data_IF_008170436501
#
_entry.id   IF_008170436501
#
_cell.length_a   1.000
_cell.length_b   1.000
_cell.length_c   1.000
_cell.angle_alpha   90.00
_cell.angle_beta   90.00
_cell.angle_gamma   90.00
#
_symmetry.space_group_name_H-M   'P 1'
#
loop_
_entity.id
_entity.type
_entity.pdbx_description
1 polymer ?
#
# COMPACT_ATOMS: atom_id res chain seq x y z
N UNK A 1 29.45 41.78 27.90
CA UNK A 1 28.20 41.63 28.14
C UNK A 1 27.63 40.37 27.56
N UNK A 2 27.52 39.15 28.31
CA UNK A 2 27.40 37.81 27.58
C UNK A 2 25.96 37.86 27.51
N UNK A 3 25.13 37.54 26.25
CA UNK A 3 23.54 36.77 25.88
C UNK A 3 24.15 35.77 25.33
N UNK A 4 24.14 34.75 26.29
CA UNK A 4 24.06 33.41 26.40
C UNK A 4 22.60 33.35 25.58
N UNK A 5 22.57 32.13 24.04
CA UNK A 5 22.13 31.71 23.67
C UNK A 5 21.65 30.54 24.04
N UNK A 6 20.57 30.15 24.25
CA UNK A 6 20.09 28.64 25.08
C UNK A 6 19.97 27.94 23.31
N UNK A 7 20.38 27.62 22.81
CA UNK A 7 20.05 26.41 21.98
C UNK A 7 20.38 25.32 22.46
N UNK A 8 19.80 23.93 22.64
CA UNK A 8 21.02 22.60 22.70
C UNK A 8 19.59 22.02 23.67
N UNK A 9 18.58 21.69 23.41
CA UNK A 9 17.64 20.16 23.97
C UNK A 9 17.07 19.19 23.37
N UNK A 10 16.20 19.83 22.23
CA UNK A 10 15.55 19.29 21.31
C UNK A 10 15.81 18.68 20.66
N UNK A 11 16.73 18.29 20.13
CA UNK A 11 17.21 17.50 19.10
C UNK A 11 18.34 15.95 19.63
N UNK A 12 18.68 16.08 21.02
CA UNK A 12 19.21 14.75 21.49
C UNK A 12 18.46 13.33 22.15
N UNK A 13 16.72 13.35 21.23
CA UNK A 13 16.01 12.75 22.17
C UNK A 13 15.73 11.47 21.19
N UNK A 14 16.41 11.29 20.36
CA UNK A 14 15.70 10.23 19.13
C UNK A 14 17.28 9.47 18.61
N UNK A 15 18.43 9.70 19.29
CA UNK A 15 19.11 8.86 19.35
C UNK A 15 19.49 7.59 20.17
N UNK A 16 18.72 7.46 21.11
CA UNK A 16 18.91 6.32 22.36
C UNK A 16 17.76 6.38 22.66
N UNK A 17 17.19 4.75 22.36
CA UNK A 17 16.12 4.01 22.73
C UNK A 17 15.53 3.90 21.29
N UNK A 18 15.99 2.21 20.87
CA UNK A 18 15.58 1.82 19.64
C UNK A 18 14.01 0.50 20.57
N UNK A 19 13.10 1.57 20.64
CA UNK A 19 11.98 0.50 20.83
C UNK A 19 12.04 -0.60 20.90
N UNK A 20 12.32 -2.22 21.68
CA UNK A 20 12.49 -2.83 20.97
C UNK A 20 10.87 -3.51 19.91
N UNK A 21 11.20 -4.87 19.33
CA UNK A 21 10.50 -5.32 18.15
C UNK A 21 8.90 -5.62 19.18
N UNK A 22 9.21 -6.49 20.47
CA UNK A 22 7.96 -7.02 20.99
C UNK A 22 7.56 -6.07 21.90
N UNK A 23 8.15 -4.77 22.55
CA UNK A 23 7.23 -3.24 22.88
C UNK A 23 6.74 -3.02 22.02
N UNK A 24 6.79 -2.76 20.61
CA UNK A 24 6.11 -2.26 19.49
C UNK A 24 4.63 -3.17 19.63
N UNK A 25 4.51 -4.26 19.85
CA UNK A 25 3.56 -5.40 19.71
C UNK A 25 2.81 -5.09 20.99
N UNK A 26 3.36 -5.33 22.09
CA UNK A 26 3.17 -4.89 23.24
C UNK A 26 2.30 -3.63 23.59
N UNK A 27 2.72 -2.71 22.79
CA UNK A 27 1.73 -1.59 22.94
C UNK A 27 0.58 -1.33 21.96
N UNK A 28 0.38 -2.16 20.82
CA UNK A 28 -0.39 -2.42 20.24
C UNK A 28 -1.73 -3.18 20.62
N UNK A 29 -1.21 -4.69 20.98
CA UNK A 29 -2.01 -5.24 22.20
C UNK A 29 -2.62 -4.82 23.41
N UNK A 30 -2.15 -4.20 23.68
CA UNK A 30 -2.53 -3.29 25.09
C UNK A 30 -3.62 -2.59 24.28
N UNK A 31 -3.45 -1.57 23.44
CA UNK A 31 -4.56 -0.45 22.53
C UNK A 31 -5.92 -0.98 22.10
N UNK A 32 -5.83 -2.64 21.45
CA UNK A 32 -6.11 -3.68 21.24
C UNK A 32 -7.27 -4.07 22.58
N UNK A 33 -6.92 -4.40 23.46
CA UNK A 33 -7.59 -4.76 24.47
C UNK A 33 -7.40 -6.11 24.52
N UNK A 34 -5.88 -6.49 24.07
CA UNK A 34 -5.74 -7.85 23.71
C UNK A 34 -5.50 -8.79 25.12
N UNK A 35 -6.15 -9.52 25.87
CA UNK A 35 -5.32 -10.79 26.82
C UNK A 35 -4.27 -11.19 26.67
N UNK A 36 -3.75 -11.96 27.77
CA UNK A 36 -2.54 -13.00 27.29
C UNK A 36 -2.84 -14.00 26.90
N UNK A 37 -1.62 -14.45 25.74
CA UNK A 37 -2.75 -15.59 24.94
C UNK A 37 -3.13 -15.29 23.84
N UNK A 38 -3.86 -14.52 23.79
CA UNK A 38 -4.65 -13.70 22.58
C UNK A 38 -3.46 -13.10 21.69
N UNK A 39 -3.46 -13.59 20.51
CA UNK A 39 -2.43 -12.96 19.43
C UNK A 39 -3.12 -11.68 18.52
N UNK A 40 -2.48 -10.45 18.56
CA UNK A 40 -2.80 -9.06 17.35
C UNK A 40 -3.38 -10.33 16.20
N UNK A 41 -4.43 -10.63 15.03
CA UNK A 41 -4.63 -10.53 14.50
C UNK A 41 -3.83 -9.78 12.94
N UNK A 42 -3.50 -9.83 11.88
CA UNK A 42 -3.13 -8.88 10.59
C UNK A 42 -3.31 -9.26 9.70
N UNK A 43 -4.58 -9.31 8.79
CA UNK A 43 -4.96 -9.81 7.37
C UNK A 43 -4.34 -8.77 6.42
N UNK A 44 -3.92 -9.36 5.20
CA UNK A 44 -3.98 -8.05 4.45
C UNK A 44 -5.00 -8.92 3.23
N UNK A 45 -5.55 -7.66 2.83
CA UNK A 45 -6.15 -7.81 2.07
C UNK A 45 -5.90 -7.75 0.66
N UNK A 46 -5.74 -8.48 -0.51
CA UNK A 46 -5.07 -8.43 -2.03
C UNK A 46 -3.75 -8.81 -1.70
N UNK A 47 -3.62 -9.34 -2.55
CA UNK A 47 -2.08 -9.76 -3.20
C UNK A 47 -1.61 -9.32 -4.27
N UNK A 48 -1.56 -8.03 -4.49
CA UNK A 48 -0.84 -7.08 -5.46
C UNK A 48 0.43 -6.85 -5.03
N UNK A 49 1.39 -6.30 -5.99
CA UNK A 49 2.78 -6.18 -5.50
C UNK A 49 2.90 -5.48 -4.41
N UNK A 50 2.38 -4.49 -3.83
CA UNK A 50 2.58 -3.31 -3.43
C UNK A 50 2.07 -4.26 -1.98
N UNK A 51 0.71 -5.22 -1.78
CA UNK A 51 0.54 -4.79 -0.54
C UNK A 51 1.28 -6.59 -0.23
N UNK A 52 1.79 -7.19 -1.12
CA UNK A 52 2.22 -8.70 -0.50
C UNK A 52 3.70 -7.97 -0.05
N UNK A 53 4.45 -7.12 -0.37
CA UNK A 53 5.43 -6.64 0.25
C UNK A 53 5.09 -6.15 1.20
N UNK A 54 4.44 -5.39 1.42
CA UNK A 54 3.93 -5.03 3.19
C UNK A 54 3.69 -5.55 3.74
N UNK A 55 2.79 -6.67 3.70
CA UNK A 55 2.51 -7.76 3.90
C UNK A 55 3.77 -8.98 4.80
N UNK A 56 4.61 -9.13 3.88
CA UNK A 56 5.84 -9.42 3.96
C UNK A 56 6.75 -9.19 4.81
N UNK A 57 6.89 -7.99 4.80
CA UNK A 57 7.54 -6.97 5.84
C UNK A 57 7.24 -7.35 7.39
N UNK A 58 6.37 -6.69 7.23
CA UNK A 58 5.30 -7.60 8.56
C UNK A 58 5.88 -8.63 9.19
N UNK A 59 5.47 -9.63 8.40
CA UNK A 59 6.12 -11.44 8.89
C UNK A 59 7.13 -11.19 8.87
N UNK A 60 8.34 -10.53 8.47
CA UNK A 60 9.71 -10.33 8.53
C UNK A 60 10.16 -9.60 9.70
N UNK A 61 8.96 -8.79 10.17
CA UNK A 61 9.70 -8.09 11.63
C UNK A 61 9.02 -8.45 12.55
N UNK A 62 7.57 -8.95 12.50
CA UNK A 62 7.15 -9.99 13.92
C UNK A 62 6.50 -11.25 13.60
N UNK A 63 7.50 -11.79 12.89
CA UNK A 63 6.44 -13.31 12.66
C UNK A 63 7.15 -14.41 13.79
N UNK A 64 8.55 -13.71 14.08
CA UNK A 64 9.21 -14.75 15.55
C UNK A 64 8.05 -14.52 16.22
N UNK A 65 7.62 -13.61 16.72
CA UNK A 65 6.43 -13.29 17.80
C UNK A 65 5.25 -14.25 17.82
N UNK A 66 4.59 -15.30 17.38
CA UNK A 66 4.01 -15.72 16.61
C UNK A 66 2.69 -15.47 18.18
N UNK A 67 2.92 -16.11 19.28
CA UNK A 67 1.93 -16.11 20.28
C UNK A 67 1.49 -14.90 20.37
N UNK A 68 2.39 -13.46 20.01
CA UNK A 68 1.70 -12.18 20.17
C UNK A 68 0.75 -11.48 18.96
N UNK A 69 1.45 -12.22 17.86
CA UNK A 69 0.77 -11.46 16.68
C UNK A 69 1.31 -12.80 15.32
N UNK A 70 -0.59 -12.59 14.85
CA UNK A 70 -0.30 -13.33 13.52
C UNK A 70 -0.68 -12.44 12.70
N UNK A 71 0.13 -13.12 11.69
CA UNK A 71 -0.13 -12.26 10.15
C UNK A 71 -0.92 -13.42 8.74
N UNK A 72 -1.74 -12.92 7.97
CA UNK A 72 -1.68 -13.87 6.70
C UNK A 72 -2.34 -12.79 5.72
N UNK A 73 -2.29 -13.22 4.57
CA UNK A 73 -2.58 -12.55 3.45
C UNK A 73 -3.66 -12.92 2.67
N UNK A 74 -4.47 -12.95 2.49
CA UNK A 74 -5.89 -13.02 1.33
C UNK A 74 -5.36 -12.74 -0.13
N UNK A 75 -5.77 -13.79 -0.69
CA UNK A 75 -5.76 -13.84 -2.41
C UNK A 75 -7.09 -14.71 -3.06
N UNK A 76 -7.85 -14.05 -3.67
CA UNK A 76 -8.70 -14.45 -4.31
C UNK A 76 -8.84 -15.86 -5.43
N UNK A 77 -8.98 -16.93 -5.08
CA UNK A 77 -8.84 -18.13 -5.33
C UNK A 77 -9.90 -18.15 -7.06
N UNK A 78 -8.70 -18.93 -7.86
CA UNK A 78 -9.39 -18.79 -9.16
C UNK A 78 -9.19 -17.87 -10.67
N UNK A 79 -8.56 -16.93 -9.74
CA UNK A 79 -8.77 -15.94 -10.22
C UNK A 79 -6.75 -16.23 -10.99
N UNK A 80 -6.82 -16.21 -12.14
CA UNK A 80 -5.66 -16.27 -13.19
C UNK A 80 -4.95 -14.84 -12.76
N UNK A 81 -3.51 -14.29 -12.31
CA UNK A 81 -3.09 -13.04 -12.20
C UNK A 81 -2.79 -13.06 -13.88
N UNK A 82 -3.09 -11.13 -13.96
CA UNK A 82 -2.60 -10.93 -15.22
C UNK A 82 -0.95 -11.86 -15.62
N UNK A 83 0.01 -11.97 -16.33
CA UNK A 83 0.99 -12.38 -16.72
C UNK A 83 1.82 -11.31 -15.90
N UNK A 84 1.75 -9.74 -16.23
CA UNK A 84 2.62 -8.65 -15.64
C UNK A 84 2.69 -8.33 -14.75
N UNK A 85 1.18 -8.43 -13.59
CA UNK A 85 1.34 -8.45 -12.22
C UNK A 85 2.03 -9.97 -11.68
N UNK A 86 1.46 -10.98 -12.47
CA UNK A 86 2.43 -11.95 -12.20
C UNK A 86 4.25 -11.75 -11.85
N UNK A 87 4.62 -11.63 -13.05
CA UNK A 87 6.02 -11.45 -13.32
C UNK A 87 6.27 -10.15 -12.88
N UNK A 88 5.60 -9.04 -12.00
CA UNK A 88 5.96 -8.12 -11.55
C UNK A 88 6.21 -8.35 -10.03
N UNK A 89 5.20 -9.43 -9.25
CA UNK A 89 5.36 -10.29 -8.05
C UNK A 89 6.75 -10.82 -8.09
N UNK A 90 7.07 -12.09 -9.26
CA UNK A 90 8.28 -12.79 -9.26
C UNK A 90 9.62 -11.73 -9.08
N UNK A 91 9.49 -10.84 -9.99
CA UNK A 91 10.38 -9.49 -10.10
C UNK A 91 10.55 -9.04 -8.64
N UNK A 92 9.98 -8.94 -8.27
CA UNK A 92 9.91 -8.36 -6.39
C UNK A 92 10.73 -9.32 -5.51
N UNK A 93 9.95 -10.64 -5.96
CA UNK A 93 10.32 -11.42 -5.12
C UNK A 93 11.92 -12.56 -5.82
N UNK A 94 11.93 -12.54 -7.01
CA UNK A 94 13.23 -12.77 -6.97
C UNK A 94 14.47 -12.01 -7.33
N UNK A 95 14.17 -10.31 -6.91
CA UNK A 95 15.51 -9.62 -6.67
C UNK A 95 16.55 -9.57 -5.01
N UNK A 96 15.47 -10.37 -3.92
CA UNK A 96 16.67 -11.29 -3.23
C UNK A 96 17.65 -12.98 -3.51
N UNK A 97 18.53 -13.11 -3.29
CA UNK A 97 19.15 -14.14 -3.03
C UNK A 97 18.41 -15.59 -1.97
N UNK A 98 17.28 -15.63 -2.06
CA UNK A 98 16.52 -16.15 -0.78
C UNK A 98 16.67 -18.05 -1.69
N UNK A 99 15.81 -18.87 -1.31
CA UNK A 99 15.08 -20.18 -1.53
C UNK A 99 14.25 -20.20 -2.16
N UNK A 100 13.50 -18.79 -1.79
CA UNK A 100 11.78 -18.59 -2.60
C UNK A 100 12.50 -17.95 -4.27
N UNK A 101 13.67 -17.32 -4.37
CA UNK A 101 14.04 -17.23 -5.72
C UNK A 101 14.19 -18.32 -6.28
N UNK A 102 14.79 -19.55 -5.97
CA UNK A 102 15.26 -20.51 -6.57
C UNK A 102 13.70 -21.35 -7.55
N UNK A 103 12.92 -21.26 -6.32
CA UNK A 103 11.38 -21.41 -6.52
C UNK A 103 10.72 -20.93 -7.30
N UNK A 104 10.73 -19.45 -7.50
CA UNK A 104 10.00 -18.33 -8.26
C UNK A 104 10.70 -18.90 -9.93
N UNK A 105 11.43 -19.05 -10.34
CA UNK A 105 12.51 -19.09 -11.38
C UNK A 105 11.64 -20.18 -12.42
N UNK A 106 11.08 -21.17 -11.48
CA UNK A 106 10.58 -21.69 -12.46
C UNK A 106 9.08 -22.09 -12.94
N UNK A 107 8.45 -20.76 -12.11
CA UNK A 107 6.69 -20.17 -12.30
C UNK A 107 6.68 -18.87 -13.40
N UNK A 108 6.04 -19.48 -14.13
CA UNK A 108 6.14 -17.99 -15.33
C UNK A 108 4.69 -17.78 -15.03
N UNK A 109 3.79 -18.47 -14.32
CA UNK A 109 2.31 -18.04 -13.84
C UNK A 109 2.04 -18.88 -12.81
N UNK A 110 1.06 -17.77 -11.81
CA UNK A 110 0.45 -18.14 -10.26
C UNK A 110 -0.23 -19.36 -10.48
N UNK A 111 -0.97 -19.56 -11.59
CA UNK A 111 -1.55 -20.82 -11.69
C UNK A 111 -1.20 -21.77 -12.19
N UNK A 112 0.07 -21.80 -12.62
CA UNK A 112 0.95 -23.14 -13.24
C UNK A 112 2.34 -23.35 -12.16
N UNK A 113 1.91 -22.65 -10.67
CA UNK A 113 3.19 -22.80 -10.04
C UNK A 113 3.08 -23.75 -9.20
N UNK A 114 4.56 -24.18 -9.30
CA UNK A 114 4.64 -25.91 -8.90
C UNK A 114 6.13 -24.95 -7.95
N UNK A 115 5.82 -25.17 -6.80
CA UNK A 115 6.89 -24.78 -5.62
C UNK A 115 7.04 -26.30 -4.92
N UNK A 116 8.54 -25.85 -4.91
CA UNK A 116 9.38 -27.38 -4.11
C UNK A 116 9.78 -26.61 -2.75
N UNK A 117 8.89 -27.38 -1.70
CA UNK A 117 9.63 -27.01 -0.03
C UNK A 117 10.30 -27.98 0.56
N UNK A 118 11.62 -28.00 0.36
CA UNK A 118 12.41 -28.94 0.49
C UNK A 118 12.03 -30.19 -0.05
N UNK A 119 11.60 -31.60 0.04
CA UNK A 119 11.54 -32.59 -0.66
C UNK A 119 9.99 -32.58 -0.83
N UNK A 120 9.39 -31.68 -0.82
CA UNK A 120 7.86 -31.77 -1.05
C UNK A 120 7.51 -30.92 -2.32
N UNK A 121 6.73 -31.41 -3.24
CA UNK A 121 6.81 -30.68 -4.67
C UNK A 121 5.04 -30.10 -4.02
N UNK A 122 4.56 -29.12 -4.08
CA UNK A 122 3.42 -28.39 -3.89
C UNK A 122 2.73 -27.93 -5.42
N UNK A 123 1.80 -28.54 -5.89
CA UNK A 123 1.24 -27.76 -7.12
C UNK A 123 0.19 -26.74 -6.80
N UNK A 124 -0.29 -26.03 -7.71
CA UNK A 124 -1.16 -24.83 -8.23
C UNK A 124 -1.88 -24.45 -7.53
N UNK A 125 -3.00 -26.00 -7.60
CA UNK A 125 -4.46 -26.51 -6.98
C UNK A 125 -4.57 -26.51 -5.65
N UNK A 126 -2.66 -27.06 -5.05
CA UNK A 126 -3.22 -27.10 -3.47
C UNK A 126 -2.54 -26.11 -3.04
N UNK A 127 -1.54 -25.09 -3.54
CA UNK A 127 -1.13 -24.05 -3.49
C UNK A 127 -3.10 -22.82 -3.46
N UNK A 128 -3.14 -23.03 -4.43
CA UNK A 128 -4.80 -21.97 -4.44
C UNK A 128 -6.03 -22.19 -3.24
N UNK A 129 -5.85 -23.54 -3.22
CA UNK A 129 -7.01 -24.55 -2.01
C UNK A 129 -6.44 -24.16 -0.79
N UNK A 130 -5.30 -24.60 -0.13
CA UNK A 130 -5.09 -24.82 1.29
C UNK A 130 -4.15 -23.48 1.52
N UNK A 131 -3.78 -22.29 1.05
CA UNK A 131 -2.64 -20.93 0.96
C UNK A 131 -1.32 -22.14 0.81
N UNK A 132 -0.47 -20.76 0.77
CA UNK A 132 0.99 -21.32 0.73
C UNK A 132 1.75 -20.35 1.62
N UNK A 133 2.94 -20.48 1.78
CA UNK A 133 3.58 -19.19 2.76
C UNK A 133 4.31 -18.64 1.68
N UNK A 134 4.55 -17.66 2.04
CA UNK A 134 5.25 -16.43 1.21
C UNK A 134 6.41 -15.53 2.31
N UNK A 135 7.74 -15.71 1.75
CA UNK A 135 8.44 -15.08 2.92
C UNK A 135 9.91 -13.99 2.29
N UNK A 136 10.08 -13.38 3.02
CA UNK A 136 11.04 -12.68 2.37
C UNK A 136 12.75 -12.49 2.69
N UNK A 137 12.78 -13.60 3.72
CA UNK A 137 13.82 -14.20 4.39
C UNK A 137 14.41 -15.55 3.80
N UNK A 138 15.63 -16.01 4.01
CA UNK A 138 16.27 -17.45 3.08
C UNK A 138 15.62 -18.58 4.01
N UNK A 139 15.44 -18.27 5.34
CA UNK A 139 15.44 -19.79 6.37
C UNK A 139 13.94 -19.48 7.36
N UNK A 140 12.93 -19.61 6.43
CA UNK A 140 11.31 -19.21 7.14
C UNK A 140 11.40 -20.01 8.37
N UNK A 141 11.84 -19.37 9.31
CA UNK A 141 11.10 -19.60 10.42
C UNK A 141 9.74 -19.71 11.32
N UNK A 142 9.19 -18.44 10.21
CA UNK A 142 7.59 -17.96 10.74
C UNK A 142 7.29 -17.97 8.86
N UNK A 143 6.95 -18.55 8.26
CA UNK A 143 6.42 -17.98 7.06
C UNK A 143 5.18 -17.13 6.66
N UNK A 144 4.47 -16.32 5.91
CA UNK A 144 3.43 -15.95 5.69
C UNK A 144 2.60 -16.98 5.38
N UNK A 145 1.37 -16.65 6.30
CA UNK A 145 0.18 -17.91 5.43
C UNK A 145 -0.48 -17.22 4.20
N UNK A 146 -0.80 -17.50 3.62
CA UNK A 146 -1.71 -17.16 2.04
C UNK A 146 -2.66 -18.21 2.38
N UNK A 147 -4.20 -17.38 2.26
CA UNK A 147 -5.33 -17.62 2.22
C UNK A 147 -6.29 -17.73 1.50
N UNK A 148 -6.92 -18.05 0.77
CA UNK A 148 -7.90 -17.61 -0.42
C UNK A 148 -9.22 -17.72 0.25
N UNK A 149 -9.51 -18.42 1.89
CA UNK A 149 -11.13 -18.06 1.82
C UNK A 149 -11.23 -16.73 2.44
N UNK A 150 -12.06 -15.83 1.89
CA UNK A 150 -12.01 -14.23 2.45
C UNK A 150 -12.75 -14.18 4.10
N UNK A 151 -13.84 -15.27 4.40
CA UNK A 151 -14.33 -15.02 5.29
C UNK A 151 -13.19 -15.82 6.47
N UNK A 152 -12.46 -16.50 6.35
CA UNK A 152 -11.62 -17.05 7.33
C UNK A 152 -10.52 -16.34 7.11
N UNK A 153 -10.04 -15.55 5.97
CA UNK A 153 -8.99 -14.70 6.31
C UNK A 153 -9.43 -12.91 7.20
N UNK A 154 -10.78 -13.12 7.52
CA UNK A 154 -11.00 -11.44 7.64
C UNK A 154 -12.23 -11.19 9.01
N UNK A 155 -12.73 -13.32 9.37
CA UNK A 155 -13.48 -13.09 10.36
C UNK A 155 -13.05 -12.51 11.82
N UNK A 156 -12.07 -12.98 11.97
CA UNK A 156 -11.07 -12.49 13.43
C UNK A 156 -10.26 -11.31 13.48
N UNK A 157 -10.20 -10.80 12.65
CA UNK A 157 -9.20 -9.60 12.17
C UNK A 157 -9.21 -8.18 13.47
N UNK A 158 -8.30 -8.01 13.78
CA UNK A 158 -7.92 -7.13 14.40
C UNK A 158 -7.19 -5.77 13.36
N UNK A 159 -6.66 -5.96 12.80
CA UNK A 159 -5.76 -5.09 11.97
C UNK A 159 -6.45 -5.58 10.18
N UNK A 160 -6.80 -4.74 9.35
CA UNK A 160 -6.93 -5.42 8.44
C UNK A 160 -6.32 -4.26 7.18
N UNK A 161 -5.50 -4.66 6.42
CA UNK A 161 -4.62 -4.02 5.19
C UNK A 161 -5.35 -4.09 4.00
N UNK A 162 -5.72 -3.25 3.20
CA UNK A 162 -6.37 -2.99 1.97
C UNK A 162 -5.19 -2.56 1.33
N UNK A 163 -4.91 -3.88 0.75
CA UNK A 163 -3.92 -3.98 -0.59
C UNK A 163 -4.83 -3.59 -1.70
N UNK A 164 -6.18 -3.84 -1.76
CA UNK A 164 -6.60 -3.91 -3.32
C UNK A 164 -6.38 -2.56 -4.40
N UNK A 165 -7.08 -2.44 -5.54
CA UNK A 165 -6.78 -1.83 -6.17
C UNK A 165 -8.86 -1.14 -5.67
N UNK A 166 -8.17 0.40 -5.72
CA UNK A 166 -9.64 1.20 -5.70
C UNK A 166 -11.04 0.83 -6.59
N UNK A 167 -10.75 0.46 -7.56
CA UNK A 167 -11.86 -0.11 -7.82
C UNK A 167 -12.83 -1.50 -7.75
N UNK A 168 -11.64 -2.25 -7.19
CA UNK A 168 -12.08 -3.40 -6.08
C UNK A 168 -12.86 -3.59 -4.51
N UNK A 169 -12.09 -2.51 -4.14
CA UNK A 169 -12.29 -2.09 -2.45
C UNK A 169 -13.77 -2.36 -2.20
N UNK A 170 -14.11 -1.36 -2.35
CA UNK A 170 -16.09 -1.40 -2.53
C UNK A 170 -16.82 -2.60 -2.42
N UNK A 171 -16.57 -3.06 -3.89
CA UNK A 171 -17.13 -4.82 -3.66
C UNK A 171 -16.31 -5.77 -2.88
N UNK A 172 -15.29 -5.95 -2.17
CA UNK A 172 -14.79 -6.43 -1.34
C UNK A 172 -15.00 -6.18 -0.15
N UNK A 173 -14.86 -5.19 0.31
CA UNK A 173 -15.72 -4.62 1.76
C UNK A 173 -17.38 -4.65 1.98
N UNK A 174 -17.64 -4.52 0.81
CA UNK A 174 -19.03 -5.17 0.95
C UNK A 174 -19.44 -6.62 1.60
N UNK A 175 -18.72 -7.58 0.88
CA UNK A 175 -18.44 -8.99 1.30
C UNK A 175 -18.07 -9.11 2.52
N UNK A 176 -17.00 -8.42 2.92
CA UNK A 176 -16.16 -8.33 4.38
C UNK A 176 -17.66 -8.23 5.10
N UNK A 177 -17.98 -6.98 5.01
CA UNK A 177 -19.02 -6.45 5.76
C UNK A 177 -20.29 -7.69 6.24
N UNK A 178 -20.74 -8.47 5.38
CA UNK A 178 -21.44 -9.74 6.25
C UNK A 178 -20.85 -10.71 6.95
N UNK A 179 -19.15 -10.77 6.75
CA UNK A 179 -18.61 -11.29 7.92
C UNK A 179 -18.85 -11.00 9.18
N UNK A 180 -18.76 -10.12 9.13
CA UNK A 180 -18.83 -8.92 10.47
C UNK A 180 -19.78 -8.26 11.39
N UNK A 181 -21.25 -8.73 11.09
CA UNK A 181 -22.10 -8.64 11.15
C UNK A 181 -22.22 -9.06 12.93
N UNK A 182 -21.88 -9.82 12.89
CA UNK A 182 -22.07 -10.44 14.51
C UNK A 182 -20.61 -10.75 15.36
N UNK A 183 -19.91 -9.39 14.69
CA UNK A 183 -18.50 -9.05 15.72
C UNK A 183 -18.94 -8.25 16.63
N UNK A 184 -18.39 -8.11 18.15
CA UNK A 184 -18.67 -7.65 19.09
C UNK A 184 -17.07 -6.48 19.09
N UNK A 185 -15.92 -6.85 18.23
CA UNK A 185 -14.83 -5.97 18.46
C UNK A 185 -14.49 -5.40 16.51
N UNK A 186 -15.00 -3.80 16.49
CA UNK A 186 -14.42 -3.74 15.20
C UNK A 186 -12.97 -3.69 14.82
N UNK A 187 -12.44 -3.80 13.93
CA UNK A 187 -11.31 -3.78 13.12
C UNK A 187 -10.69 -2.65 12.76
N UNK A 188 -9.37 -2.15 12.92
CA UNK A 188 -8.83 -1.35 12.28
C UNK A 188 -8.14 -1.88 11.38
N UNK A 189 -8.69 -0.82 9.70
CA UNK A 189 -8.21 -0.87 8.77
C UNK A 189 -7.58 0.37 8.19
N UNK A 190 -6.38 -0.30 7.60
CA UNK A 190 -5.10 0.17 6.89
C UNK A 190 -5.68 0.35 5.20
N UNK A 191 -5.87 1.72 4.93
CA UNK A 191 -5.82 1.31 3.59
C UNK A 191 -4.50 1.90 2.47
N UNK A 192 -4.36 0.94 1.78
CA UNK A 192 -3.02 1.50 1.01
C UNK A 192 -3.23 1.71 -0.28
N UNK A 193 -4.78 1.96 -0.74
CA UNK A 193 -5.22 2.48 -1.96
C UNK A 193 -5.49 3.38 -2.36
N UNK A 194 -4.64 3.65 -4.09
CA UNK A 194 -4.67 5.09 -4.89
C UNK A 194 -5.58 5.70 -5.19
N UNK A 195 -6.22 6.23 -5.37
CA UNK A 195 -7.36 6.57 -6.07
C UNK A 195 -8.38 7.24 -5.93
N UNK A 196 -9.23 8.10 -6.54
CA UNK A 196 -10.09 8.92 -6.29
C UNK A 196 -11.73 8.44 -7.08
N UNK A 197 -12.93 8.47 -7.00
CA UNK A 197 -14.12 8.45 -7.24
C UNK A 197 -14.89 9.89 -7.86
N UNK A 198 -15.89 10.25 -8.48
CA UNK A 198 -15.81 11.44 -8.25
C UNK A 198 -18.21 10.45 -8.60
N UNK A 199 -18.59 11.02 -7.52
CA UNK A 199 -20.11 11.38 -7.51
C UNK A 199 -20.60 12.08 -8.18
N UNK A 200 -21.27 12.29 -9.06
CA UNK A 200 -21.80 13.43 -9.88
C UNK A 200 -23.07 13.81 -9.26
N UNK A 201 -24.20 13.16 -8.51
CA UNK A 201 -25.32 13.03 -8.29
C UNK A 201 -25.51 12.87 -6.94
N UNK A 202 -26.23 13.38 -5.60
CA UNK A 202 -27.04 14.83 -6.16
C UNK A 202 -26.41 15.79 -6.59
N UNK A 203 -25.20 16.18 -5.94
CA UNK A 203 -23.71 17.05 -5.76
C UNK A 203 -22.39 16.31 -6.33
N UNK A 204 -21.91 17.20 -7.02
CA UNK A 204 -20.43 16.36 -7.32
C UNK A 204 -19.45 16.49 -6.33
N UNK A 205 -18.75 15.15 -5.87
CA UNK A 205 -17.84 14.75 -4.42
C UNK A 205 -17.32 13.81 -4.83
N UNK A 206 -15.82 14.26 -4.55
CA UNK A 206 -15.07 13.24 -4.51
C UNK A 206 -15.07 12.19 -3.70
N UNK A 207 -15.12 10.52 -3.54
CA UNK A 207 -15.01 10.05 -2.66
C UNK A 207 -13.34 8.64 -2.54
N UNK A 208 -13.15 8.75 -1.54
CA UNK A 208 -11.53 8.29 -1.09
C UNK A 208 -12.12 6.99 -0.90
N UNK A 209 -11.00 6.10 -1.26
CA UNK A 209 -10.75 4.25 -0.78
C UNK A 209 -11.44 4.18 0.83
N UNK A 210 -11.07 5.43 1.73
CA UNK A 210 -10.89 5.29 3.12
C UNK A 210 -13.09 5.12 3.07
N UNK A 211 -13.54 6.45 3.08
CA UNK A 211 -14.96 6.52 2.55
C UNK A 211 -15.50 5.71 1.83
N UNK A 212 -14.97 5.02 0.48
CA UNK A 212 -15.76 3.62 0.04
C UNK A 212 -15.53 2.55 1.39
N UNK A 213 -14.83 2.10 2.20
CA UNK A 213 -14.91 1.67 3.06
C UNK A 213 -15.40 1.45 4.04
N UNK A 214 -15.57 2.85 4.96
CA UNK A 214 -16.66 3.07 5.19
C UNK A 214 -17.89 3.06 5.22
N UNK A 215 -18.67 3.11 4.40
CA UNK A 215 -19.90 3.07 3.46
C UNK A 215 -19.77 1.65 3.41
N UNK A 216 -19.33 0.61 2.28
CA UNK A 216 -19.47 -0.36 2.39
C UNK A 216 -19.65 -1.58 3.75
N UNK A 217 -18.99 -0.91 5.09
CA UNK A 217 -18.60 -2.14 6.31
C UNK A 217 -19.27 -1.16 7.18
N UNK A 218 -19.69 0.20 7.42
CA UNK A 218 -20.33 0.61 8.56
C UNK A 218 -18.99 0.90 9.89
N UNK A 219 -17.94 -0.05 9.10
CA UNK A 219 -16.92 0.65 10.15
C UNK A 219 -16.71 2.21 10.43
N UNK A 220 -16.33 2.76 11.86
CA UNK A 220 -16.40 4.12 11.62
C UNK A 220 -15.42 4.45 11.64
N UNK A 221 -15.19 5.82 10.68
CA UNK A 221 -14.22 6.39 10.14
C UNK A 221 -12.92 6.55 11.01
N UNK A 222 -13.00 6.91 11.94
CA UNK A 222 -11.67 7.24 12.79
C UNK A 222 -11.26 5.32 13.33
N UNK A 223 -11.48 4.58 13.20
CA UNK A 223 -10.96 2.99 13.00
C UNK A 223 -10.24 2.84 11.25
N UNK A 224 -10.48 3.94 10.63
CA UNK A 224 -9.87 3.83 9.15
C UNK A 224 -8.36 4.70 8.89
N UNK A 225 -7.75 3.76 8.64
CA UNK A 225 -6.60 4.50 8.21
C UNK A 225 -6.06 4.70 6.77
N UNK A 226 -5.44 5.54 6.22
CA UNK A 226 -4.58 5.44 4.86
C UNK A 226 -2.90 5.87 5.37
N UNK A 227 -2.20 4.63 4.56
CA UNK A 227 -0.80 4.78 4.08
C UNK A 227 -0.11 4.99 2.95
N UNK A 228 0.40 6.06 2.68
CA UNK A 228 0.93 6.60 1.65
C UNK A 228 1.98 7.40 1.40
N UNK A 229 2.60 6.99 0.60
CA UNK A 229 4.42 7.72 0.72
C UNK A 229 4.85 7.34 -1.23
N UNK A 230 5.64 7.22 -1.35
CA UNK A 230 6.72 6.89 -2.13
C UNK A 230 7.08 6.00 -2.04
N UNK A 231 6.76 5.04 -2.26
CA UNK A 231 6.47 3.50 -2.26
C UNK A 231 6.37 2.82 -3.11
N UNK A 232 7.96 2.35 -3.95
CA UNK A 232 7.77 1.26 -4.86
C UNK A 232 8.33 -0.12 -4.57
N UNK A 233 7.37 -1.47 -5.04
CA UNK A 233 7.31 -2.09 -4.20
C UNK A 233 8.65 -3.12 -4.00
N UNK A 234 9.55 -3.19 -5.56
CA UNK A 234 10.62 -3.81 -5.23
C UNK A 234 11.47 -2.83 -4.67
N UNK A 235 11.69 -1.53 -4.81
CA UNK A 235 12.62 -0.76 -3.93
C UNK A 235 12.48 -1.17 -2.16
N UNK A 236 11.48 -1.47 -1.74
CA UNK A 236 10.74 -1.79 -0.46
C UNK A 236 11.41 -2.85 0.01
N UNK A 237 11.12 -3.94 -0.98
CA UNK A 237 11.43 -5.47 -0.61
C UNK A 237 12.57 -5.64 -0.44
N UNK A 238 13.67 -4.82 -1.54
CA UNK A 238 15.18 -4.67 -1.50
C UNK A 238 15.58 -3.88 0.00
N UNK A 239 14.72 -3.72 0.71
CA UNK A 239 15.09 -2.64 1.66
C UNK A 239 15.93 -1.37 1.52
N UNK A 240 15.70 -0.93 0.47
CA UNK A 240 15.92 0.74 -0.09
C UNK A 240 15.57 1.48 0.99
N UNK A 241 15.85 2.45 1.46
CA UNK A 241 15.50 3.71 1.97
C UNK A 241 14.04 4.37 1.51
N UNK A 242 13.09 3.79 2.24
CA UNK A 242 11.56 4.56 2.08
C UNK A 242 11.13 5.01 3.34
N UNK A 243 10.17 6.12 2.58
CA UNK A 243 9.07 6.71 4.09
C UNK A 243 7.69 6.91 3.25
N UNK A 244 6.74 6.86 4.44
CA UNK A 244 5.02 6.65 4.61
C UNK A 244 4.68 7.65 5.04
N UNK A 245 3.34 8.33 5.09
CA UNK A 245 2.67 8.73 6.23
C UNK A 245 1.35 7.55 6.45
N UNK A 246 0.83 7.67 7.72
CA UNK A 246 0.01 7.15 8.41
C UNK A 246 -1.24 8.08 8.96
N UNK A 247 -2.38 8.18 8.19
CA UNK A 247 -3.27 9.39 8.01
C UNK A 247 -4.36 8.70 8.88
N UNK A 248 -4.88 9.87 9.64
CA UNK A 248 -6.54 9.43 10.22
C UNK A 248 -6.20 9.66 11.92
N UNK A 249 -7.28 8.93 12.30
CA UNK A 249 -7.50 9.09 14.06
C UNK A 249 -6.53 9.14 14.96
N UNK A 250 -6.43 9.84 16.11
CA UNK A 250 -4.88 10.06 16.27
C UNK A 250 -4.54 8.80 18.11
N UNK A 251 -5.72 8.53 18.33
CA UNK A 251 -5.97 6.96 18.72
C UNK A 251 -4.67 5.85 18.24
N UNK A 252 -5.22 5.89 16.66
CA UNK A 252 -4.47 4.79 15.94
C UNK A 252 -3.11 5.31 15.42
N UNK A 253 -2.74 6.56 14.72
CA UNK A 253 -2.00 6.56 14.10
C UNK A 253 -0.54 6.73 14.31
N UNK A 254 -0.58 7.13 15.67
CA UNK A 254 0.56 7.51 16.18
C UNK A 254 1.08 5.56 16.90
N UNK A 255 0.37 4.74 17.36
CA UNK A 255 0.83 3.45 17.75
C UNK A 255 1.28 2.54 16.63
N UNK A 256 0.38 2.73 15.27
CA UNK A 256 0.23 2.52 14.00
C UNK A 256 1.91 2.82 13.60
N UNK A 257 2.08 4.10 13.46
CA UNK A 257 3.06 4.79 12.87
C UNK A 257 4.46 4.22 13.33
N UNK A 258 4.33 3.62 14.96
CA UNK A 258 5.18 2.97 15.42
C UNK A 258 5.51 1.82 14.99
N UNK A 259 4.61 0.94 15.32
CA UNK A 259 4.59 -0.15 14.77
C UNK A 259 4.52 -0.47 13.58
N UNK A 260 4.37 0.22 12.52
CA UNK A 260 4.94 0.05 10.86
C UNK A 260 5.93 0.30 10.77
N UNK A 261 6.81 1.07 11.56
CA UNK A 261 8.31 1.87 11.43
C UNK A 261 9.24 0.66 11.19
N UNK A 262 10.52 0.21 10.46
CA UNK A 262 11.24 -0.72 10.04
C UNK A 262 12.67 0.28 9.62
N UNK A 263 13.76 -0.51 10.29
CA UNK A 263 14.97 0.16 9.46
C UNK A 263 15.39 0.80 8.56
N UNK A 264 14.37 0.75 7.45
CA UNK A 264 14.69 0.92 5.70
C UNK A 264 13.32 1.52 5.27
N UNK A 265 11.88 1.72 6.41
CA UNK A 265 10.82 1.88 5.78
C UNK A 265 9.87 2.76 6.85
N UNK A 266 10.60 4.18 6.91
CA UNK A 266 10.16 4.91 7.99
C UNK A 266 8.63 5.15 8.22
N UNK A 267 8.09 5.82 9.17
CA UNK A 267 6.69 5.90 8.91
C UNK A 267 6.59 6.88 9.91
N UNK A 268 5.50 8.26 9.32
CA UNK A 268 5.81 9.25 10.22
C UNK A 268 3.84 9.00 10.38
N UNK A 269 3.32 9.94 11.43
CA UNK A 269 1.68 9.92 11.26
C UNK A 269 1.55 11.59 10.75
N UNK A 270 0.19 11.68 10.42
CA UNK A 270 -0.35 12.59 10.25
C UNK A 270 -1.85 12.73 10.38
N UNK A 271 -2.52 13.91 11.07
CA UNK A 271 -3.72 14.05 11.32
C UNK A 271 -4.69 13.84 9.63
N UNK A 272 -4.45 14.20 9.07
CA UNK A 272 -5.20 14.72 7.41
C UNK A 272 -5.38 13.61 6.80
N UNK A 273 -6.30 12.83 6.93
CA UNK A 273 -6.41 11.77 6.30
C UNK A 273 -7.05 11.80 4.38
N UNK A 274 -7.59 12.95 3.97
CA UNK A 274 -8.67 13.17 3.37
C UNK A 274 -7.70 14.01 2.06
N UNK A 275 -6.46 14.95 2.64
CA UNK A 275 -5.89 15.76 1.46
C UNK A 275 -4.74 14.31 1.23
N UNK A 276 -4.03 13.53 2.12
CA UNK A 276 -3.51 12.44 1.76
C UNK A 276 -3.60 11.63 0.64
N UNK A 277 -5.49 11.19 1.02
CA UNK A 277 -5.32 10.09 0.09
C UNK A 277 -5.71 10.87 -1.40
N UNK A 278 -6.41 12.11 -1.32
CA UNK A 278 -6.78 13.13 -2.80
C UNK A 278 -5.51 13.45 -3.31
N UNK A 279 -4.61 13.95 -2.83
CA UNK A 279 -3.24 13.90 -3.81
C UNK A 279 -2.57 12.50 -4.10
N UNK A 280 -2.63 11.30 -3.26
CA UNK A 280 -2.48 10.11 -3.74
C UNK A 280 -2.91 9.78 -4.94
N UNK A 281 -4.02 9.97 -4.67
CA UNK A 281 -4.62 9.79 -6.20
C UNK A 281 -4.52 10.99 -7.45
N UNK A 282 -4.27 11.95 -7.13
CA UNK A 282 -4.23 13.07 -8.59
C UNK A 282 -3.29 13.04 -9.18
N UNK A 283 -2.08 12.60 -8.32
CA UNK A 283 -0.73 12.43 -9.00
C UNK A 283 -0.63 11.20 -10.18
N UNK A 284 -1.33 10.84 -9.99
CA UNK A 284 -1.74 9.68 -10.94
C UNK A 284 -1.86 10.41 -12.39
N UNK A 285 -3.27 11.67 -12.58
CA UNK A 285 -2.95 12.02 -13.40
C UNK A 285 -2.03 12.99 -14.05
N UNK A 286 -1.24 13.85 -13.24
CA UNK A 286 0.14 14.30 -13.39
C UNK A 286 0.99 13.37 -14.03
N UNK A 287 1.17 12.25 -13.60
CA UNK A 287 2.12 10.92 -14.35
C UNK A 287 1.92 10.47 -15.97
N UNK A 288 0.66 11.05 -16.20
CA UNK A 288 -0.19 10.88 -17.79
C UNK A 288 0.32 11.76 -18.37
N UNK A 289 0.27 12.97 -17.98
CA UNK A 289 0.64 14.51 -18.56
C UNK A 289 2.23 14.41 -18.83
N UNK A 290 2.77 14.29 -17.44
CA UNK A 290 4.38 14.04 -17.79
C UNK A 290 4.59 12.55 -18.29
N UNK A 291 4.12 11.60 -19.10
CA UNK A 291 4.61 10.98 -19.91
C UNK A 291 4.49 11.69 -21.17
N UNK A 292 3.20 12.00 -21.55
CA UNK A 292 3.16 13.19 -22.58
C UNK A 292 3.79 13.66 -23.31
N UNK A 293 4.47 14.67 -22.15
CA UNK A 293 5.51 15.55 -22.30
C UNK A 293 6.88 15.39 -22.87
N UNK A 294 6.96 13.91 -21.94
CA UNK A 294 8.52 13.34 -22.36
C UNK A 294 8.52 12.79 -23.82
N UNK A 295 7.24 12.10 -24.31
CA UNK A 295 7.21 11.83 -25.38
C UNK A 295 7.17 12.74 -26.49
N UNK A 296 6.79 13.82 -26.11
CA UNK A 296 6.54 14.87 -27.26
C UNK A 296 8.01 15.92 -27.16
N UNK A 297 8.49 15.73 -26.14
CA UNK A 297 9.86 16.39 -25.99
C UNK A 297 11.02 15.84 -26.47
N UNK A 298 11.26 14.87 -26.91
CA UNK A 298 12.23 13.87 -26.85
C UNK A 298 13.12 13.43 -25.35
N UNK A 299 12.18 13.26 -24.49
CA UNK A 299 12.33 12.57 -22.98
C UNK A 299 13.23 14.41 -22.65
N UNK A 300 13.11 15.26 -22.85
CA UNK A 300 13.42 17.05 -22.46
C UNK A 300 13.64 17.25 -21.22
N UNK A 301 14.73 16.61 -20.33
CA UNK A 301 14.98 17.32 -18.64
C UNK A 301 14.03 18.52 -18.30
N UNK A 302 14.64 19.35 -19.09
CA UNK A 302 14.38 21.03 -18.90
C UNK A 302 12.31 21.00 -18.93
N UNK A 303 11.77 20.21 -19.93
CA UNK A 303 10.23 20.25 -20.04
C UNK A 303 9.83 19.30 -19.01
N UNK A 304 10.34 17.86 -18.85
CA UNK A 304 9.69 17.35 -17.97
C UNK A 304 9.99 17.87 -16.13
N UNK A 305 11.24 18.83 -16.05
CA UNK A 305 10.98 19.60 -14.67
C UNK A 305 10.08 21.03 -14.65
N UNK A 306 10.33 21.55 -15.87
CA UNK A 306 8.78 22.15 -15.80
C UNK A 306 7.76 22.25 -15.51
N UNK A 307 7.27 21.07 -16.02
CA UNK A 307 5.71 20.44 -16.11
C UNK A 307 5.95 19.58 -14.49
N UNK A 308 6.86 19.25 -14.17
CA UNK A 308 6.89 18.83 -12.06
C UNK A 308 6.37 20.29 -11.32
N UNK A 309 7.24 21.54 -11.93
CA UNK A 309 7.06 22.69 -11.33
C UNK A 309 5.41 23.55 -11.41
N UNK A 310 4.67 23.18 -12.33
CA UNK A 310 3.29 23.38 -12.85
C UNK A 310 2.50 22.44 -11.99
N UNK A 311 3.13 21.03 -11.92
CA UNK A 311 2.33 20.09 -11.02
C UNK A 311 2.58 20.25 -9.77
N UNK A 312 3.20 20.78 -9.24
CA UNK A 312 3.45 21.47 -7.84
C UNK A 312 2.65 21.72 -7.36
N UNK A 313 2.73 23.07 -7.91
CA UNK A 313 1.86 24.71 -7.56
C UNK A 313 0.65 23.96 -7.38
N UNK A 314 0.28 23.52 -8.57
CA UNK A 314 -1.16 23.31 -8.37
C UNK A 314 -1.81 22.45 -7.26
N UNK A 315 -0.91 20.98 -6.90
CA UNK A 315 -0.74 20.45 -5.95
C UNK A 315 -1.20 21.19 -4.85
N UNK A 316 -0.02 21.90 -4.49
CA UNK A 316 -0.24 23.11 -3.25
C UNK A 316 -1.40 23.77 -3.10
N UNK A 317 -2.22 24.51 -4.29
CA UNK A 317 -2.53 25.18 -4.27
C UNK A 317 -4.16 24.26 -3.84
N UNK A 318 -4.06 22.90 -4.26
CA UNK A 318 -5.56 21.93 -3.94
C UNK A 318 -5.14 21.79 -2.23
N UNK A 319 -3.94 21.59 -1.88
CA UNK A 319 -3.44 21.28 -0.64
C UNK A 319 -4.08 22.37 0.48
N UNK A 320 -3.95 23.71 0.22
CA UNK A 320 -4.29 25.02 0.64
C UNK A 320 -6.16 24.94 0.50
N UNK A 321 -6.62 24.39 0.12
CA UNK A 321 -8.25 24.49 -0.23
C UNK A 321 -8.74 22.79 0.37
N UNK A 322 -7.79 21.97 0.64
CA UNK A 322 -8.22 21.09 2.09
C UNK A 322 -7.57 21.14 3.21
N UNK A 323 -6.76 21.64 3.30
CA UNK A 323 -6.19 21.44 4.57
C UNK A 323 -5.59 23.38 5.58
N UNK A 324 -5.96 22.85 6.60
CA UNK A 324 -5.29 24.30 6.84
C UNK A 324 -3.52 24.38 7.80
N UNK A 325 -3.21 23.00 6.77
CA UNK A 325 -1.36 22.80 7.35
C UNK A 325 -1.06 22.74 6.63
N UNK A 326 -0.91 23.07 5.02
CA UNK A 326 -0.95 22.35 3.56
C UNK A 326 0.82 22.17 3.56
N UNK A 327 1.51 23.06 4.32
CA UNK A 327 3.17 22.91 3.97
C UNK A 327 3.62 21.86 4.78
N UNK A 328 3.01 21.18 5.85
CA UNK A 328 3.04 19.34 6.27
C UNK A 328 3.19 18.20 5.79
N UNK A 329 2.18 18.78 4.95
CA UNK A 329 1.86 17.49 3.42
C UNK A 329 2.65 17.97 2.21
N UNK A 330 3.75 18.99 1.85
CA UNK A 330 4.22 19.09 0.66
C UNK A 330 5.29 18.53 0.69
N UNK A 331 6.03 17.91 1.35
CA UNK A 331 7.71 17.22 1.12
C UNK A 331 6.77 15.76 0.64
N UNK A 332 6.17 14.89 1.50
CA UNK A 332 5.77 13.97 0.97
C UNK A 332 5.03 12.97 -0.12
N UNK A 333 4.29 14.24 -0.07
CA UNK A 333 3.07 14.23 -1.16
C UNK A 333 4.09 14.51 -2.84
N UNK A 334 4.82 15.39 -2.65
CA UNK A 334 6.19 15.94 -3.33
C UNK A 334 7.02 15.10 -4.44
N UNK A 335 7.63 14.19 -3.09
CA UNK A 335 8.15 12.92 -3.11
C UNK A 335 7.13 12.05 -3.95
N UNK A 336 6.33 11.45 -3.25
CA UNK A 336 5.60 10.56 -3.98
C UNK A 336 4.86 10.77 -5.64
N UNK A 337 4.63 11.99 -5.40
CA UNK A 337 4.53 12.51 -6.83
C UNK A 337 5.61 12.32 -7.71
N UNK A 338 6.95 12.73 -7.33
CA UNK A 338 8.06 12.97 -8.48
C UNK A 338 8.61 11.54 -8.64
N UNK A 339 8.36 10.89 -7.52
CA UNK A 339 8.64 8.91 -8.31
C UNK A 339 7.72 8.86 -9.06
N UNK A 340 6.51 9.09 -9.14
CA UNK A 340 5.59 8.04 -10.10
C UNK A 340 5.46 9.00 -11.64
N UNK A 341 6.09 10.52 -11.40
CA UNK A 341 6.18 10.92 -12.81
C UNK A 341 7.43 10.33 -13.39
N UNK A 342 8.19 9.73 -12.97
CA UNK A 342 9.43 9.45 -13.30
C UNK A 342 9.52 7.89 -13.73
N UNK A 343 8.88 6.61 -13.05
CA UNK A 343 8.87 5.15 -13.14
C UNK A 343 7.27 4.59 -13.23
N UNK A 344 6.39 5.87 -13.15
CA UNK A 344 4.50 5.63 -12.97
C UNK A 344 4.31 4.17 -14.27
N UNK A 345 3.56 3.91 -14.01
CA UNK A 345 2.59 3.08 -15.08
C UNK A 345 1.88 3.86 -16.03
N UNK A 346 1.30 4.84 -15.52
CA UNK A 346 0.34 6.70 -15.61
C UNK A 346 1.48 7.14 -16.63
N UNK A 347 2.57 7.37 -16.21
CA UNK A 347 3.73 8.06 -17.19
C UNK A 347 3.47 6.95 -18.48
N UNK A 348 4.32 5.84 -18.35
CA UNK A 348 4.31 4.62 -19.51
C UNK A 348 2.87 4.62 -20.30
N UNK A 349 1.40 5.31 -19.66
CA UNK A 349 0.44 5.07 -20.87
C UNK A 349 0.57 6.83 -21.65
N UNK A 350 0.94 8.02 -20.72
CA UNK A 350 0.67 9.23 -21.69
C UNK A 350 1.72 8.85 -22.14
N UNK A 351 3.52 8.60 -22.42
CA UNK A 351 3.90 8.53 -23.48
C UNK A 351 3.41 7.37 -24.51
N UNK A 352 2.66 6.26 -24.71
CA UNK A 352 1.75 5.73 -25.48
C UNK A 352 0.92 6.26 -26.21
N UNK A 353 0.47 7.24 -25.21
CA UNK A 353 -1.25 7.99 -25.80
C UNK A 353 -0.33 9.11 -26.57
N UNK A 354 0.20 9.78 -26.35
CA UNK A 354 1.20 11.03 -27.06
C UNK A 354 1.67 10.36 -28.36
N UNK A 355 1.96 9.41 -28.06
CA UNK A 355 2.72 8.35 -29.66
C UNK A 355 1.71 7.89 -30.60
N UNK A 356 0.36 8.19 -29.90
CA UNK A 356 -0.89 7.20 -31.06
C UNK A 356 -0.66 5.66 -30.73
N UNK A 357 -0.31 5.21 -29.89
CA UNK A 357 0.02 3.71 -29.63
C UNK A 357 -1.38 3.05 -28.87
N UNK A 358 -1.87 3.99 -28.35
CA UNK A 358 -2.97 3.71 -27.86
C UNK A 358 -4.27 4.72 -28.32
N UNK A 359 -5.43 4.20 -28.32
CA UNK A 359 -6.88 5.05 -28.08
C UNK A 359 -7.60 4.62 -26.95
N UNK A 360 -8.69 5.74 -26.96
CA UNK A 360 -9.19 5.82 -25.69
C UNK A 360 -10.16 4.29 -26.01
N UNK A 361 -10.42 3.68 -26.83
CA UNK A 361 -11.35 2.42 -27.56
C UNK A 361 -10.42 0.87 -26.59
N UNK A 362 -8.91 1.09 -26.55
CA UNK A 362 -8.24 -0.09 -26.37
C UNK A 362 -8.12 -0.31 -24.62
N UNK A 363 -8.88 0.63 -24.08
CA UNK A 363 -9.58 0.76 -22.30
C UNK A 363 -8.47 -0.04 -21.77
N UNK A 364 -9.44 -1.58 -21.23
CA UNK A 364 -8.67 -2.48 -20.11
C UNK A 364 -7.75 -3.73 -20.52
N UNK A 365 -7.76 -3.55 -22.01
CA UNK A 365 -7.37 -4.91 -22.55
C UNK A 365 -5.87 -4.92 -23.12
N UNK A 366 -5.08 -3.78 -22.53
CA UNK A 366 -3.38 -3.58 -23.07
C UNK A 366 -2.80 -4.68 -22.13
N UNK A 367 -2.46 -5.70 -22.67
CA UNK A 367 -1.60 -7.32 -22.04
C UNK A 367 -0.51 -6.68 -21.17
N UNK A 368 -0.75 -6.93 -19.92
CA UNK A 368 1.03 -6.92 -19.18
C UNK A 368 1.14 -5.67 -18.23
N UNK A 369 0.07 -4.25 -18.39
CA UNK A 369 0.36 -3.25 -17.64
C UNK A 369 -0.76 -2.71 -16.78
N UNK A 370 -1.85 -3.57 -16.35
CA UNK A 370 -2.34 -3.40 -15.59
C UNK A 370 -3.50 -1.90 -15.85
N UNK A 371 -4.49 -1.70 -15.07
CA UNK A 371 -6.10 -0.50 -15.64
C UNK A 371 -5.13 0.62 -16.03
N UNK A 372 -5.76 1.48 -16.45
CA UNK A 372 -5.50 2.97 -15.77
C UNK A 372 -6.02 3.91 -14.72
N UNK A 373 -5.78 3.83 -13.76
CA UNK A 373 -6.34 4.23 -12.79
C UNK A 373 -6.61 5.29 -12.90
N UNK A 374 -7.43 5.81 -13.82
CA UNK A 374 -7.76 7.31 -14.20
C UNK A 374 -9.08 7.55 -14.82
N UNK A 375 -10.01 6.33 -14.93
CA UNK A 375 -10.48 6.25 -15.88
C UNK A 375 -12.29 7.52 -16.01
N UNK A 376 -12.20 8.43 -14.88
CA UNK A 376 -12.78 9.22 -14.39
C UNK A 376 -12.67 10.63 -14.50
N UNK A 377 -11.31 10.88 -14.74
CA UNK A 377 -10.81 12.49 -14.68
C UNK A 377 -10.41 12.97 -16.27
N UNK A 378 -10.65 12.11 -17.13
CA UNK A 378 -10.43 12.81 -18.86
C UNK A 378 -11.52 13.30 -18.99
N UNK A 379 -12.81 13.44 -18.13
CA UNK A 379 -14.02 14.08 -18.96
C UNK A 379 -13.74 15.55 -18.54
N UNK A 380 -12.92 15.96 -17.88
CA UNK A 380 -13.00 17.91 -17.71
C UNK A 380 -11.97 18.44 -18.57
#
# INVERSE_FOLDING_TARGET
MMVGASEGESNRVYLNGSVSIEEKVDELRLLFGKADGDPLRIVGVGAGAWGSVFIAMLQDAYGGLREKVQIRIWRRAGRAVDRATAEHLFEVINSRESVLRRLIRRCAYLKYVEARLGDRTLYADEILKDGFCLNMIDTPLCPLKVVTNLQEAVWDADIVINGLPSTETQVVFQEISRYWKERITIPVIISLAKGIEAELEPEPRLVTPTQMINRATGVPIENILYLGGPNIASEIYNREYANARICGAEKWRKAMAKFLRQPHFIVWDNGDLVTHEVMGGLKNVYAIGAGMVAALTNESATSKSVYFAHCTSEMIFITHLLTEEPEKLAGPLLADTYVTLLKGRNAWYGQKLAKGELSLEMGDSIKGKGMIQVRFLIIF
#
